data_IF_434653037396
#
_entry.id   IF_434653037396
#
_cell.length_a   1.000
_cell.length_b   1.000
_cell.length_c   1.000
_cell.angle_alpha   90.00
_cell.angle_beta   90.00
_cell.angle_gamma   90.00
#
_symmetry.space_group_name_H-M   'P 1'
#
loop_
_entity.id
_entity.type
_entity.pdbx_description
1 polymer ?
#
# COMPACT_ATOMS: atom_id res chain seq x y z
N UNK A 1 -7.11 9.83 6.27
CA UNK A 1 -5.80 9.56 6.56
C UNK A 1 -4.79 11.29 6.92
N UNK A 2 -3.49 10.89 7.60
CA UNK A 2 -3.11 12.19 8.07
C UNK A 2 -2.96 13.19 6.72
N UNK A 3 -2.67 12.38 5.38
CA UNK A 3 -2.80 13.22 3.94
C UNK A 3 -3.81 13.37 3.62
N UNK A 4 -5.48 13.39 3.89
CA UNK A 4 -5.73 14.27 3.65
C UNK A 4 -6.65 15.32 4.51
N UNK A 5 -6.30 15.52 5.72
CA UNK A 5 -6.20 16.89 6.49
C UNK A 5 -4.67 18.03 5.59
N UNK A 6 -3.60 17.45 4.84
CA UNK A 6 -3.23 18.38 4.12
C UNK A 6 -3.25 18.73 3.13
N UNK A 7 -3.89 17.61 2.18
CA UNK A 7 -4.97 17.96 1.18
C UNK A 7 -6.02 18.99 1.34
N UNK A 8 -6.92 18.80 2.32
CA UNK A 8 -7.77 19.51 2.56
C UNK A 8 -7.66 20.95 2.53
N UNK A 9 -6.48 20.99 4.12
CA UNK A 9 -5.70 22.41 3.93
C UNK A 9 -5.23 23.24 3.08
N UNK A 10 -4.56 22.57 2.06
CA UNK A 10 -4.34 22.92 0.75
C UNK A 10 -5.15 23.48 -0.32
N UNK A 11 -6.35 23.09 -0.63
CA UNK A 11 -7.50 23.19 -1.39
C UNK A 11 -7.97 24.68 -0.58
N UNK A 12 -8.14 24.77 0.82
CA UNK A 12 -8.60 25.84 1.28
C UNK A 12 -7.62 27.00 1.27
N UNK A 13 -6.70 26.91 0.26
CA UNK A 13 -5.41 27.87 0.10
C UNK A 13 -4.27 28.37 1.57
N UNK A 14 -4.43 27.31 2.20
CA UNK A 14 -3.27 27.23 3.36
C UNK A 14 -2.18 26.59 3.53
N UNK A 15 -1.43 26.07 2.38
CA UNK A 15 -0.47 24.95 2.94
C UNK A 15 0.97 25.49 3.34
N UNK A 16 1.17 26.16 4.36
CA UNK A 16 2.81 25.98 4.85
C UNK A 16 2.81 24.81 5.95
N UNK A 17 3.74 23.87 5.42
CA UNK A 17 3.92 22.73 6.20
C UNK A 17 5.67 22.62 6.55
N UNK A 18 5.74 23.21 8.01
CA UNK A 18 6.93 22.61 8.20
C UNK A 18 7.32 21.41 8.49
N UNK A 19 8.23 20.91 7.12
CA UNK A 19 8.71 19.33 7.65
C UNK A 19 10.26 19.87 8.77
N UNK A 20 10.49 19.05 9.67
CA UNK A 20 11.86 18.79 10.66
C UNK A 20 13.07 18.37 9.63
N UNK A 21 13.81 18.86 9.52
CA UNK A 21 15.23 18.33 8.81
C UNK A 21 15.62 16.94 9.21
N UNK A 22 15.25 16.73 10.40
CA UNK A 22 15.49 14.75 11.17
C UNK A 22 14.85 13.86 10.70
N UNK A 23 14.88 12.95 9.61
CA UNK A 23 14.18 11.78 9.25
C UNK A 23 14.07 11.05 10.23
N UNK A 24 12.41 10.94 11.00
CA UNK A 24 12.27 9.66 11.62
C UNK A 24 12.03 8.69 11.01
N UNK A 25 12.90 7.32 10.79
CA UNK A 25 12.55 6.81 9.84
C UNK A 25 11.83 5.54 11.08
N UNK A 26 11.16 4.92 10.73
CA UNK A 26 10.11 4.26 11.26
C UNK A 26 10.17 2.90 10.49
N UNK A 27 10.77 1.62 10.49
CA UNK A 27 11.43 0.81 9.89
C UNK A 27 9.87 -0.21 9.81
N UNK A 28 9.49 0.00 8.53
CA UNK A 28 8.34 -0.54 8.49
C UNK A 28 7.50 -1.80 8.82
N UNK A 29 8.69 -3.22 9.12
CA UNK A 29 7.71 -3.91 9.38
C UNK A 29 9.79 -5.58 9.76
N UNK A 30 9.39 -5.80 10.92
CA UNK A 30 10.76 -6.99 10.80
C UNK A 30 10.42 -8.18 9.75
N UNK A 31 8.70 -8.79 9.97
CA UNK A 31 8.97 -10.25 9.33
C UNK A 31 7.35 -10.01 7.99
N UNK A 32 7.68 -11.08 7.33
CA UNK A 32 6.75 -10.91 6.39
C UNK A 32 5.27 -11.19 7.40
N UNK A 33 4.83 -11.54 8.25
CA UNK A 33 3.49 -11.95 8.78
C UNK A 33 3.02 -10.19 8.76
N UNK A 34 3.98 -9.73 10.11
CA UNK A 34 3.86 -8.60 10.29
C UNK A 34 3.13 -7.37 8.95
N UNK A 35 4.54 -7.67 8.24
CA UNK A 35 3.74 -7.20 6.69
C UNK A 35 2.45 -7.67 6.58
N UNK A 36 2.24 -8.84 5.83
CA UNK A 36 0.85 -8.83 5.86
C UNK A 36 -0.30 -8.75 6.48
N UNK A 37 0.05 -8.41 7.77
CA UNK A 37 -1.41 -8.06 8.49
C UNK A 37 -1.28 -6.56 8.23
N UNK A 38 -0.46 -5.75 8.33
CA UNK A 38 -0.27 -4.54 8.31
C UNK A 38 -0.91 -3.98 6.94
N UNK A 39 -0.39 -5.30 5.49
CA UNK A 39 -0.75 -4.66 4.19
C UNK A 39 -2.83 -4.95 4.83
N UNK A 40 -3.29 -5.70 4.92
CA UNK A 40 -4.80 -6.41 4.80
C UNK A 40 -5.31 -5.33 6.00
N UNK A 41 -4.86 -5.26 7.06
CA UNK A 41 -5.47 -3.69 7.68
C UNK A 41 -5.37 -2.26 6.48
N UNK A 42 -4.02 -2.01 5.94
CA UNK A 42 -4.01 -0.92 5.52
C UNK A 42 -5.54 -0.67 3.75
N UNK A 43 -5.31 -2.03 3.32
CA UNK A 43 -6.16 -2.29 2.47
C UNK A 43 -7.98 -2.17 2.74
N UNK A 44 -7.96 -2.83 3.88
CA UNK A 44 -9.43 -3.09 4.40
C UNK A 44 -10.13 -1.81 4.86
N UNK A 45 -9.03 -0.91 5.56
CA UNK A 45 -9.28 0.48 6.12
C UNK A 45 -9.63 1.44 4.97
N UNK A 46 -8.94 1.08 3.53
CA UNK A 46 -8.98 1.98 2.31
C UNK A 46 -10.25 1.55 1.83
N UNK A 47 -10.59 0.37 1.64
CA UNK A 47 -11.75 0.25 1.14
C UNK A 47 -12.96 0.58 1.95
N UNK A 48 -12.93 0.38 3.07
CA UNK A 48 -13.95 1.32 3.75
C UNK A 48 -14.23 2.15 4.19
N UNK A 49 -13.06 2.99 4.26
CA UNK A 49 -12.84 4.56 4.08
C UNK A 49 -13.26 5.21 2.62
N UNK A 50 -13.03 4.73 1.82
CA UNK A 50 -13.42 4.96 0.48
C UNK A 50 -14.69 4.37 0.39
N UNK A 51 -15.73 3.03 0.53
CA UNK A 51 -17.38 3.14 0.27
C UNK A 51 -18.10 4.34 1.08
N UNK A 52 -17.32 4.66 2.19
CA UNK A 52 -18.18 6.14 2.97
C UNK A 52 -17.97 7.25 2.46
N UNK A 53 -17.48 7.65 1.45
CA UNK A 53 -16.89 8.62 0.85
C UNK A 53 -16.17 9.77 1.53
N UNK A 54 -15.13 9.25 2.43
CA UNK A 54 -14.34 10.03 3.98
C UNK A 54 -12.99 9.94 3.06
N UNK A 55 -12.71 10.00 2.11
CA UNK A 55 -11.55 10.07 1.13
C UNK A 55 -11.61 11.34 0.20
N UNK A 56 -10.67 12.05 0.70
CA UNK A 56 -11.17 13.34 0.03
C UNK A 56 -9.77 13.10 -1.27
N UNK A 57 -8.94 12.27 -1.05
CA UNK A 57 -7.69 12.22 -2.45
C UNK A 57 -8.57 11.79 -3.51
N UNK A 58 -8.62 12.40 -4.69
CA UNK A 58 -8.95 11.87 -6.01
C UNK A 58 -8.32 11.09 -6.84
N UNK A 59 -7.15 10.15 -6.65
CA UNK A 59 -6.28 9.68 -7.44
C UNK A 59 -6.83 8.53 -7.98
N UNK A 60 -7.99 7.90 -8.29
CA UNK A 60 -8.38 7.02 -8.66
C UNK A 60 -9.17 7.35 -9.99
N UNK A 61 -8.81 8.32 -10.62
CA UNK A 61 -9.43 8.94 -11.50
C UNK A 61 -8.67 9.17 -12.83
N UNK A 62 -7.25 8.81 -12.16
CA UNK A 62 -6.45 8.62 -13.27
C UNK A 62 -6.33 7.02 -14.31
N UNK A 63 -6.40 7.78 -15.17
CA UNK A 63 -6.02 6.13 -16.02
C UNK A 63 -4.35 5.46 -15.95
N UNK A 64 -3.39 6.52 -15.56
CA UNK A 64 -2.54 5.99 -15.46
C UNK A 64 -2.21 4.87 -14.52
N UNK A 65 -3.14 5.48 -12.94
CA UNK A 65 -3.37 3.87 -12.14
C UNK A 65 -3.68 2.78 -12.72
N UNK A 66 -4.61 2.38 -13.45
CA UNK A 66 -5.40 1.38 -13.89
C UNK A 66 -4.22 0.49 -14.91
N UNK A 67 -3.19 1.68 -15.76
CA UNK A 67 -1.80 0.94 -16.46
C UNK A 67 -1.17 0.47 -15.47
N UNK A 68 -0.55 1.38 -14.61
CA UNK A 68 -0.13 0.46 -13.42
C UNK A 68 -0.22 -0.67 -12.69
N UNK A 69 -1.54 -1.25 -12.40
CA UNK A 69 -2.40 -2.00 -11.55
C UNK A 69 -2.21 -3.12 -12.56
N UNK A 70 -3.03 -2.61 -14.02
CA UNK A 70 -2.23 -4.04 -14.70
C UNK A 70 -0.58 -4.35 -15.01
N UNK A 71 0.02 -3.79 -15.23
CA UNK A 71 1.38 -3.87 -15.21
C UNK A 71 2.09 -4.34 -13.93
N UNK A 72 1.60 -3.86 -13.10
CA UNK A 72 1.89 -4.73 -11.63
C UNK A 72 1.32 -5.99 -11.67
N UNK A 73 0.60 -6.23 -12.01
CA UNK A 73 -0.70 -7.99 -11.88
C UNK A 73 0.37 -8.18 -12.61
N UNK A 74 0.62 -8.06 -13.85
CA UNK A 74 1.09 -8.92 -14.71
C UNK A 74 2.80 -9.15 -14.63
N UNK A 75 3.18 -8.24 -13.93
CA UNK A 75 4.54 -8.42 -13.31
C UNK A 75 5.13 -9.54 -12.39
N UNK A 76 3.80 -9.47 -11.45
CA UNK A 76 3.76 -10.68 -10.32
C UNK A 76 3.59 -11.74 -10.87
N UNK A 77 2.20 -11.88 -11.77
CA UNK A 77 2.22 -13.29 -12.22
C UNK A 77 3.25 -13.95 -13.27
N UNK A 78 4.24 -12.71 -14.00
CA UNK A 78 4.75 -13.42 -15.17
C UNK A 78 6.40 -13.49 -14.53
N UNK A 79 6.52 -13.00 -13.59
CA UNK A 79 7.64 -13.23 -12.66
C UNK A 79 9.11 -12.86 -13.44
N UNK A 80 9.25 -12.76 -14.75
CA UNK A 80 10.16 -12.32 -15.74
C UNK A 80 10.55 -10.93 -15.29
N UNK A 81 9.58 -9.91 -15.67
CA UNK A 81 9.94 -8.17 -15.01
C UNK A 81 10.28 -7.98 -13.94
N UNK A 82 10.11 -9.19 -12.81
CA UNK A 82 10.66 -8.51 -11.42
C UNK A 82 12.00 -8.85 -10.91
N UNK A 83 12.38 -9.98 -11.76
CA UNK A 83 13.80 -11.03 -11.78
C UNK A 83 14.32 -10.15 -12.73
N UNK A 84 14.03 -9.51 -13.73
CA UNK A 84 14.71 -7.97 -14.13
C UNK A 84 15.23 -6.91 -13.40
N UNK A 85 14.07 -6.52 -12.57
CA UNK A 85 13.79 -5.23 -11.80
C UNK A 85 14.70 -6.01 -10.52
N UNK A 86 14.93 -7.39 -9.80
CA UNK A 86 16.06 -7.45 -9.28
C UNK A 86 17.13 -7.18 -9.62
N UNK A 87 17.43 -8.07 -10.56
CA UNK A 87 18.83 -7.77 -11.54
C UNK A 87 19.50 -6.36 -11.46
N UNK A 88 18.65 -5.88 -12.15
CA UNK A 88 18.48 -4.57 -12.03
C UNK A 88 19.44 -4.06 -10.18
N UNK A 89 18.60 -4.05 -9.70
CA UNK A 89 18.89 -3.21 -8.16
C UNK A 89 20.15 -3.90 -7.83
N UNK A 90 20.20 -5.23 -8.01
CA UNK A 90 22.02 -6.05 -7.62
C UNK A 90 22.83 -5.81 -8.31
N UNK A 91 22.80 -4.95 -9.48
CA UNK A 91 23.58 -4.24 -10.24
C UNK A 91 24.13 -2.72 -9.43
N UNK A 92 23.06 -2.28 -8.80
CA UNK A 92 23.05 -1.16 -8.26
C UNK A 92 23.86 -1.25 -6.65
N UNK A 93 22.93 -2.14 -5.98
CA UNK A 93 23.84 -2.46 -4.65
C UNK A 93 23.63 -4.04 -4.42
N UNK A 94 24.41 -4.55 -4.19
CA UNK A 94 24.78 -6.24 -4.23
C UNK A 94 24.02 -6.23 -2.32
N UNK A 95 22.98 -6.50 -2.43
CA UNK A 95 21.90 -6.69 -0.70
C UNK A 95 21.00 -7.91 -1.40
N UNK A 96 21.16 -8.51 -0.72
CA UNK A 96 20.31 -10.20 -0.32
C UNK A 96 18.54 -9.63 0.07
N UNK A 97 18.48 -8.60 1.05
CA UNK A 97 17.16 -7.90 0.99
C UNK A 97 16.24 -7.55 -0.31
N UNK A 98 17.24 -7.36 -1.39
CA UNK A 98 16.79 -6.94 -2.83
C UNK A 98 15.93 -8.78 -3.45
N UNK A 99 16.09 -9.51 -2.41
CA UNK A 99 15.55 -11.21 -2.80
C UNK A 99 13.93 -11.03 -2.19
N UNK A 100 13.74 -10.23 -1.25
CA UNK A 100 12.19 -10.34 -0.93
C UNK A 100 11.47 -9.38 -1.50
N UNK A 101 11.82 -8.94 -2.52
CA UNK A 101 10.98 -8.08 -3.68
C UNK A 101 10.07 -8.93 -4.10
N UNK A 102 10.11 -10.62 -4.46
CA UNK A 102 9.11 -11.45 -5.00
C UNK A 102 8.14 -11.27 -4.35
N UNK A 103 8.43 -12.10 -2.89
CA UNK A 103 7.74 -12.64 -1.92
C UNK A 103 6.48 -11.49 -1.22
N UNK A 104 7.29 -10.40 -1.39
CA UNK A 104 6.14 -9.06 -1.02
C UNK A 104 5.28 -8.77 -1.86
N UNK A 105 5.70 -8.70 -3.11
CA UNK A 105 4.68 -8.80 -4.14
C UNK A 105 3.77 -9.71 -4.28
N UNK A 106 3.95 -10.53 -4.02
CA UNK A 106 2.89 -11.61 -3.98
C UNK A 106 1.81 -11.73 -2.70
N UNK A 107 2.22 -11.23 -1.47
CA UNK A 107 1.62 -11.56 -0.32
C UNK A 107 1.02 -9.99 -0.68
N UNK A 108 1.31 -9.05 -1.26
CA UNK A 108 0.52 -7.65 -1.69
C UNK A 108 -0.73 -8.43 -2.70
N UNK A 109 -0.27 -8.83 -3.27
CA UNK A 109 -1.11 -9.49 -4.42
C UNK A 109 -2.67 -9.81 -3.75
N UNK A 110 -2.26 -11.00 -2.97
CA UNK A 110 -3.19 -12.48 -2.38
C UNK A 110 -3.94 -11.13 -1.48
N UNK A 111 -3.29 -9.97 -0.68
CA UNK A 111 -4.19 -9.74 0.60
C UNK A 111 -5.02 -8.47 -0.32
N UNK A 112 -4.61 -8.25 -1.37
CA UNK A 112 -5.31 -7.57 -2.32
C UNK A 112 -6.78 -8.28 -2.88
N UNK A 113 -6.14 -9.54 -3.30
CA UNK A 113 -7.83 -10.12 -3.67
C UNK A 113 -8.53 -10.86 -2.76
N UNK A 114 -8.06 -11.09 -1.80
CA UNK A 114 -8.48 -11.56 -0.76
C UNK A 114 -9.87 -10.77 0.03
N UNK A 115 -9.24 -9.04 -0.23
CA UNK A 115 -10.15 -8.09 0.59
C UNK A 115 -11.21 -7.68 -0.57
N UNK A 116 -10.81 -7.95 -2.03
CA UNK A 116 -11.29 -7.51 -3.06
C UNK A 116 -12.65 -8.49 -3.24
N UNK A 117 -12.31 -9.64 -2.95
CA UNK A 117 -13.66 -10.84 -3.02
C UNK A 117 -14.52 -10.52 -1.53
N UNK A 118 -14.06 -10.24 -0.85
CA UNK A 118 -14.87 -10.13 0.70
C UNK A 118 -15.58 -8.58 0.15
N UNK A 119 -15.53 -7.62 -0.08
CA UNK A 119 -16.12 -6.75 -1.00
C UNK A 119 -17.12 -6.81 -1.60
N UNK A 120 -16.73 -7.79 -2.65
CA UNK A 120 -17.71 -8.60 -3.81
C UNK A 120 -18.43 -9.20 -3.04
N UNK A 121 -18.24 -9.93 -2.15
CA UNK A 121 -19.30 -10.80 -1.31
C UNK A 121 -20.06 -9.92 -0.42
N UNK A 122 -19.88 -8.56 -0.36
CA UNK A 122 -20.22 -7.85 0.74
C UNK A 122 -20.09 -7.78 2.12
N UNK A 123 -18.97 -8.87 2.38
CA UNK A 123 -18.34 -8.96 4.17
C UNK A 123 -17.75 -8.09 4.37
N UNK A 124 -17.27 -7.13 3.73
CA UNK A 124 -16.56 -6.06 4.04
C UNK A 124 -17.69 -4.94 5.47
N UNK A 125 -17.84 -5.24 6.34
CA UNK A 125 -19.20 -4.61 7.24
C UNK A 125 -17.78 -3.49 8.64
N UNK A 126 -16.85 -3.75 8.48
CA UNK A 126 -15.85 -3.12 9.32
C UNK A 126 -14.90 -2.68 9.31
N UNK A 127 -14.02 -1.69 9.84
CA UNK A 127 -12.38 -1.61 10.15
C UNK A 127 -11.80 -2.84 10.97
N UNK A 128 -10.61 -2.69 10.53
CA UNK A 128 -9.71 -3.75 11.18
C UNK A 128 -9.94 -3.61 12.53
N UNK A 129 -10.20 -4.34 13.48
CA UNK A 129 -10.11 -4.19 14.70
C UNK A 129 -8.96 -3.80 15.36
N UNK A 130 -8.84 -3.05 16.31
CA UNK A 130 -7.60 -2.19 17.03
C UNK A 130 -7.39 -2.83 18.31
N UNK A 131 -8.27 -3.60 19.08
CA UNK A 131 -8.11 -4.32 20.24
C UNK A 131 -6.89 -5.09 20.67
N UNK A 132 -6.25 -5.23 19.71
CA UNK A 132 -5.01 -6.38 19.56
C UNK A 132 -3.90 -5.98 19.86
N UNK A 133 -3.69 -4.34 19.77
CA UNK A 133 -2.06 -4.07 19.58
C UNK A 133 -1.40 -3.85 19.82
N UNK A 134 -1.52 -4.13 21.49
CA UNK A 134 -0.54 -3.90 22.59
C UNK A 134 0.18 -6.02 22.89
N UNK A 135 0.04 -6.83 21.87
CA UNK A 135 1.11 -7.92 21.88
C UNK A 135 1.45 -8.14 21.09
#
# INVERSE_FOLDING_TARGET
>A
MDTDVIAQIAQLGGARIAKVKCGIVHLYCDDLKSFARKQDRRIRDFFFFSSNGMRFHTWHKDNRLRRGIIRFVASTLLLLPLLWQIRHALRVRRDSAIWWHVPVCWVTLWVYGKVMIMRWLGLLSSPAAREKWNR
#
